data_IF_429252582270
#
_entry.id   IF_429252582270
#
_cell.length_a   1.000
_cell.length_b   1.000
_cell.length_c   1.000
_cell.angle_alpha   90.00
_cell.angle_beta   90.00
_cell.angle_gamma   90.00
#
_symmetry.space_group_name_H-M   'P 1'
#
loop_
_entity.id
_entity.type
_entity.pdbx_description
1 polymer ?
#
# COMPACT_ATOMS: atom_id res chain seq x y z
N UNK A 1 78.78 -15.08 -48.80
CA UNK A 1 77.48 -14.46 -49.57
C UNK A 1 76.71 -14.70 -48.32
N UNK A 2 76.84 -15.92 -47.47
CA UNK A 2 76.26 -16.23 -46.12
C UNK A 2 76.44 -15.50 -45.24
N UNK A 3 77.11 -14.74 -45.20
CA UNK A 3 78.20 -14.17 -43.61
C UNK A 3 77.23 -12.56 -43.99
N UNK A 4 77.19 -12.26 -45.14
CA UNK A 4 76.88 -10.74 -45.68
C UNK A 4 75.14 -10.52 -45.15
N UNK A 5 74.32 -11.96 -46.04
CA UNK A 5 73.05 -12.29 -45.59
C UNK A 5 72.85 -12.23 -44.01
N UNK A 6 73.60 -12.91 -43.12
CA UNK A 6 73.58 -13.09 -41.61
C UNK A 6 73.74 -11.63 -41.05
N UNK A 7 74.55 -10.73 -41.24
CA UNK A 7 74.42 -9.65 -41.03
C UNK A 7 73.74 -8.27 -41.06
N UNK A 8 72.92 -8.40 -42.68
CA UNK A 8 71.94 -7.83 -42.56
C UNK A 8 70.34 -8.26 -42.67
N UNK A 9 70.01 -9.12 -42.17
CA UNK A 9 69.48 -9.36 -41.39
C UNK A 9 68.98 -9.20 -39.77
N UNK A 10 70.35 -9.71 -38.82
CA UNK A 10 70.78 -9.25 -37.77
C UNK A 10 70.71 -7.61 -37.71
N UNK A 11 70.71 -6.67 -38.28
CA UNK A 11 70.80 -5.44 -38.29
C UNK A 11 68.99 -5.40 -38.52
N UNK A 12 68.42 -5.54 -39.88
CA UNK A 12 67.16 -5.59 -39.73
C UNK A 12 66.15 -5.88 -38.61
N UNK A 13 66.85 -7.17 -37.65
CA UNK A 13 65.91 -7.32 -36.11
C UNK A 13 66.46 -6.34 -35.71
N UNK A 14 67.54 -5.87 -35.16
CA UNK A 14 67.73 -4.70 -34.41
C UNK A 14 66.80 -3.79 -34.56
N UNK A 15 67.06 -2.98 -36.17
CA UNK A 15 66.06 -2.26 -36.30
C UNK A 15 64.34 -2.32 -35.87
N UNK A 16 63.44 -3.26 -35.89
CA UNK A 16 62.55 -3.56 -35.76
C UNK A 16 62.35 -4.02 -34.17
N UNK A 17 63.30 -3.86 -33.47
CA UNK A 17 62.93 -3.99 -31.76
C UNK A 17 62.58 -2.58 -31.11
N UNK A 18 62.81 -1.68 -31.78
CA UNK A 18 62.94 -0.18 -30.99
C UNK A 18 61.26 -0.05 -31.28
N UNK A 19 60.56 -0.05 -32.34
CA UNK A 19 59.10 0.28 -32.71
C UNK A 19 58.15 -0.94 -32.03
N UNK A 20 58.83 -2.03 -32.34
CA UNK A 20 58.31 -3.41 -30.73
C UNK A 20 58.06 -2.44 -29.62
N UNK A 21 59.24 -2.58 -29.16
CA UNK A 21 59.23 -1.71 -27.57
C UNK A 21 58.19 -0.93 -27.25
N UNK A 22 58.20 0.32 -28.28
CA UNK A 22 56.80 1.48 -28.12
C UNK A 22 55.41 1.63 -28.12
N UNK A 23 55.76 0.01 -29.23
CA UNK A 23 54.27 -0.21 -29.43
C UNK A 23 53.50 -0.81 -28.06
N UNK A 24 54.68 -2.06 -27.39
CA UNK A 24 54.91 -2.46 -26.33
C UNK A 24 53.98 -1.50 -24.76
N UNK A 25 54.88 -0.47 -25.26
CA UNK A 25 54.62 0.27 -23.92
C UNK A 25 53.18 0.97 -24.11
N UNK A 26 53.21 1.45 -25.23
CA UNK A 26 51.34 1.91 -25.18
C UNK A 26 50.14 0.91 -25.11
N UNK A 27 50.67 -0.28 -25.40
CA UNK A 27 49.82 -1.38 -25.47
C UNK A 27 49.30 -1.48 -23.84
N UNK A 28 50.48 -1.17 -23.01
CA UNK A 28 50.43 -1.63 -21.62
C UNK A 28 49.67 -0.05 -20.61
N UNK A 29 50.05 0.83 -21.34
CA UNK A 29 49.47 2.22 -21.13
C UNK A 29 47.78 2.10 -21.45
N UNK A 30 47.30 1.46 -22.77
CA UNK A 30 45.98 1.69 -23.19
C UNK A 30 45.38 0.06 -22.64
N UNK A 31 46.08 -0.56 -21.80
CA UNK A 31 45.58 -1.50 -21.53
C UNK A 31 45.02 -1.23 -19.61
N UNK A 32 45.81 -0.62 -18.77
CA UNK A 32 45.35 0.06 -17.85
C UNK A 32 44.69 1.16 -17.68
N UNK A 33 43.99 2.29 -18.53
CA UNK A 33 42.75 2.58 -18.70
C UNK A 33 41.88 1.67 -18.96
N UNK A 34 41.99 0.80 -19.71
CA UNK A 34 40.78 0.32 -19.96
C UNK A 34 40.29 -0.58 -19.03
N UNK A 35 41.35 -0.83 -17.72
CA UNK A 35 40.89 -1.78 -16.85
C UNK A 35 40.39 -0.52 -15.79
N UNK A 36 40.82 0.77 -15.52
CA UNK A 36 40.36 1.76 -14.91
C UNK A 36 39.00 1.86 -15.20
N UNK A 37 38.87 2.36 -16.51
CA UNK A 37 37.02 2.15 -17.03
C UNK A 37 36.33 0.95 -16.75
N UNK A 38 36.88 -0.11 -16.68
CA UNK A 38 35.90 -1.29 -16.51
C UNK A 38 36.05 -1.22 -14.99
N UNK A 39 36.60 -0.84 -14.16
CA UNK A 39 36.61 -0.52 -12.70
C UNK A 39 35.09 0.60 -12.39
N UNK A 40 35.59 1.49 -12.91
CA UNK A 40 34.53 2.24 -12.93
C UNK A 40 33.10 2.14 -13.08
N UNK A 41 32.98 1.77 -14.09
CA UNK A 41 31.79 0.97 -15.19
C UNK A 41 30.97 0.13 -14.12
N UNK A 42 31.83 -0.86 -13.39
CA UNK A 42 31.45 -1.98 -12.51
C UNK A 42 30.70 -0.92 -11.47
N UNK A 43 31.32 -0.44 -10.47
CA UNK A 43 31.21 0.96 -9.28
C UNK A 43 29.95 1.66 -9.59
N UNK A 44 29.52 1.94 -10.95
CA UNK A 44 28.58 2.67 -11.62
C UNK A 44 27.03 1.80 -11.27
N UNK A 45 27.45 0.62 -11.83
CA UNK A 45 26.52 -0.63 -11.74
C UNK A 45 26.30 -0.47 -10.77
N UNK A 46 26.91 -1.13 -9.71
CA UNK A 46 26.32 -1.89 -8.72
C UNK A 46 26.04 -0.39 -7.33
N UNK A 47 26.11 0.58 -7.73
CA UNK A 47 25.77 1.73 -6.68
C UNK A 47 24.24 2.18 -7.49
N UNK A 48 23.71 1.81 -9.06
CA UNK A 48 22.69 1.91 -9.38
C UNK A 48 21.57 0.93 -8.71
N UNK A 49 22.79 -0.53 -8.77
CA UNK A 49 21.95 -1.75 -8.73
C UNK A 49 21.22 -1.05 -6.79
N UNK A 50 21.99 -0.65 -6.39
CA UNK A 50 21.48 -0.66 -4.54
C UNK A 50 20.43 0.51 -4.42
N UNK A 51 20.56 1.04 -5.62
CA UNK A 51 19.45 2.44 -5.28
C UNK A 51 18.14 1.87 -6.01
N UNK A 52 17.79 1.22 -6.99
CA UNK A 52 16.72 0.20 -7.21
C UNK A 52 16.38 -0.76 -6.24
N UNK A 53 17.06 -1.28 -5.87
CA UNK A 53 16.70 -2.10 -4.42
C UNK A 53 15.97 -1.25 -2.74
N UNK A 54 16.98 -0.03 -2.95
CA UNK A 54 16.47 0.66 -1.75
C UNK A 54 14.94 1.43 -1.96
N UNK A 55 14.86 1.98 -3.19
CA UNK A 55 13.41 2.84 -3.81
C UNK A 55 12.51 1.87 -3.64
N UNK A 56 12.77 0.49 -4.31
CA UNK A 56 11.15 -0.87 -3.85
C UNK A 56 11.17 -0.69 -2.82
N UNK A 57 12.23 -1.13 -1.79
CA UNK A 57 12.16 -1.35 -0.73
C UNK A 57 10.99 -0.60 0.63
N UNK A 58 11.52 0.90 0.19
CA UNK A 58 10.61 1.52 1.09
C UNK A 58 8.87 1.65 0.18
N UNK A 59 8.57 1.24 -1.07
CA UNK A 59 7.25 1.32 -1.72
C UNK A 59 7.03 0.06 -0.68
N UNK A 60 7.60 -1.23 -1.19
CA UNK A 60 7.33 -2.38 -0.18
C UNK A 60 7.04 -2.09 1.56
N UNK A 61 7.31 -1.18 2.12
CA UNK A 61 7.31 -1.24 3.18
C UNK A 61 5.73 -0.20 3.74
N UNK A 62 5.58 0.94 2.38
CA UNK A 62 4.32 1.49 2.43
C UNK A 62 3.32 0.71 2.30
N UNK A 63 3.71 -0.04 1.23
CA UNK A 63 2.18 -1.17 0.90
C UNK A 63 1.69 -1.52 2.04
N UNK A 64 2.78 -2.05 3.16
CA UNK A 64 2.28 -3.62 4.16
C UNK A 64 1.86 -2.38 5.09
N UNK A 65 1.99 -1.22 5.37
CA UNK A 65 1.89 -0.18 6.19
C UNK A 65 0.23 -0.03 6.05
N UNK A 66 0.09 0.63 5.10
CA UNK A 66 -1.15 0.84 4.25
C UNK A 66 -1.97 -0.64 4.46
N UNK A 67 -2.10 -2.00 3.65
CA UNK A 67 -2.91 -3.03 3.88
C UNK A 67 -3.21 -3.10 5.59
N UNK A 68 -2.09 -3.02 6.38
CA UNK A 68 -2.05 -3.44 7.68
C UNK A 68 -3.17 -2.45 8.41
N UNK A 69 -3.10 -1.31 7.99
CA UNK A 69 -4.09 -0.10 8.48
C UNK A 69 -5.65 -0.35 7.85
N UNK A 70 -5.51 -1.14 6.96
CA UNK A 70 -7.30 -0.87 5.91
C UNK A 70 -7.46 -2.55 6.71
N UNK A 71 -6.77 -3.38 7.17
CA UNK A 71 -7.06 -4.08 7.90
C UNK A 71 -7.50 -4.39 9.14
N UNK A 72 -6.98 -3.08 9.78
CA UNK A 72 -7.03 -2.93 11.26
C UNK A 72 -8.58 -2.44 11.38
N UNK A 73 -8.71 -0.82 10.45
CA UNK A 73 -10.02 -0.56 10.81
C UNK A 73 -11.28 -1.26 10.11
N UNK A 74 -11.17 -2.46 9.70
CA UNK A 74 -11.81 -3.38 9.23
C UNK A 74 -12.41 -4.11 10.60
N UNK A 75 -10.94 -5.17 11.05
CA UNK A 75 -11.57 -5.42 12.54
C UNK A 75 -12.23 -4.50 13.55
N UNK A 76 -11.91 -3.00 13.62
CA UNK A 76 -12.78 -2.42 14.43
C UNK A 76 -14.02 -1.78 14.25
N UNK A 77 -14.45 -1.98 13.04
CA UNK A 77 -15.86 -1.89 12.30
C UNK A 77 -16.37 -3.04 12.74
N UNK A 78 -16.32 -4.08 12.39
CA UNK A 78 -16.66 -5.77 12.53
C UNK A 78 -16.70 -5.94 14.17
N UNK A 79 -15.71 -5.87 15.11
CA UNK A 79 -16.35 -5.79 16.21
C UNK A 79 -17.22 -4.66 16.92
N UNK A 80 -17.61 -3.29 16.43
CA UNK A 80 -18.10 -2.39 16.77
C UNK A 80 -19.77 -2.43 16.78
N UNK A 81 -19.79 -3.21 15.24
CA UNK A 81 -20.98 -3.78 14.83
C UNK A 81 -21.58 -4.78 15.49
N UNK A 82 -20.73 -6.43 15.55
CA UNK A 82 -21.03 -7.08 16.42
C UNK A 82 -21.42 -6.85 17.67
N UNK A 83 -20.80 -6.81 18.60
CA UNK A 83 -21.27 -5.84 19.69
C UNK A 83 -22.84 -5.09 19.79
N UNK A 84 -22.77 -4.16 18.88
CA UNK A 84 -24.26 -3.36 19.08
C UNK A 84 -25.03 -4.75 18.94
N UNK A 85 -24.94 -5.69 17.85
CA UNK A 85 -26.45 -6.65 17.13
C UNK A 85 -26.15 -8.11 18.42
N UNK A 86 -25.06 -7.77 19.36
CA UNK A 86 -25.18 -9.11 20.01
C UNK A 86 -25.82 -8.62 21.33
N UNK A 87 -25.63 -7.26 21.39
CA UNK A 87 -26.17 -6.57 22.82
C UNK A 87 -28.23 -7.03 22.34
N UNK A 88 -27.78 -6.34 20.90
CA UNK A 88 -29.69 -6.05 20.48
C UNK A 88 -30.17 -7.82 20.88
N UNK A 89 -29.68 -8.65 20.52
CA UNK A 89 -29.75 -10.48 20.83
C UNK A 89 -30.17 -10.63 22.41
N UNK A 90 -29.01 -10.08 23.00
CA UNK A 90 -28.89 -9.66 24.57
C UNK A 90 -30.39 -9.79 25.04
N UNK A 91 -30.67 -8.46 24.36
CA UNK A 91 -31.73 -8.01 25.28
C UNK A 91 -33.05 -8.61 24.74
N UNK A 92 -33.30 -8.72 23.80
CA UNK A 92 -34.43 -9.31 23.37
C UNK A 92 -34.41 -10.80 23.71
N UNK A 93 -33.40 -11.59 23.80
CA UNK A 93 -33.53 -13.20 24.56
C UNK A 93 -33.85 -12.58 25.88
N UNK A 94 -33.76 -11.72 26.83
CA UNK A 94 -34.13 -11.71 28.13
C UNK A 94 -35.50 -11.54 28.57
N UNK A 95 -35.79 -10.14 27.44
CA UNK A 95 -37.52 -10.18 27.01
C UNK A 95 -38.73 -11.46 27.06
N UNK A 96 -37.86 -12.06 25.84
CA UNK A 96 -38.14 -13.46 25.65
C UNK A 96 -38.61 -14.39 26.71
N UNK A 97 -37.10 -14.70 27.70
CA UNK A 97 -37.52 -15.06 28.76
C UNK A 97 -38.79 -14.67 29.79
N UNK A 98 -38.43 -13.35 30.05
CA UNK A 98 -39.98 -12.28 30.49
C UNK A 98 -40.70 -12.56 30.27
N UNK A 99 -41.41 -12.79 29.04
CA UNK A 99 -42.37 -12.95 28.25
C UNK A 99 -43.01 -14.67 28.06
N UNK A 100 -41.97 -15.51 28.51
CA UNK A 100 -42.40 -16.96 28.22
C UNK A 100 -42.59 -17.30 30.14
N UNK A 101 -42.12 -16.51 30.93
CA UNK A 101 -42.50 -16.86 32.16
C UNK A 101 -43.84 -15.97 33.04
N UNK A 102 -44.16 -14.46 31.95
CA UNK A 102 -45.47 -14.27 32.40
C UNK A 102 -46.68 -14.93 31.42
N UNK A 103 -46.40 -15.71 30.20
CA UNK A 103 -47.35 -16.63 29.54
C UNK A 103 -47.80 -17.64 30.40
N UNK A 104 -46.46 -18.20 31.27
CA UNK A 104 -46.87 -19.57 31.97
C UNK A 104 -47.65 -19.70 33.28
N UNK A 105 -46.86 -18.05 33.66
CA UNK A 105 -47.94 -17.53 35.05
C UNK A 105 -49.64 -16.92 34.81
N UNK A 106 -49.37 -16.76 33.88
CA UNK A 106 -51.08 -16.55 32.88
C UNK A 106 -52.08 -17.88 32.95
N UNK A 107 -51.25 -18.84 32.23
CA UNK A 107 -52.06 -20.51 32.18
C UNK A 107 -52.18 -20.97 33.24
N UNK A 108 -50.83 -20.63 34.35
CA UNK A 108 -51.08 -21.31 35.54
C UNK A 108 -52.53 -20.55 36.44
N UNK A 109 -52.63 -19.59 36.03
CA UNK A 109 -53.98 -18.85 36.88
C UNK A 109 -54.89 -19.19 36.36
N UNK A 110 -55.00 -19.26 35.03
CA UNK A 110 -56.39 -19.95 34.42
C UNK A 110 -56.84 -20.95 34.72
N UNK A 111 -56.13 -21.60 35.01
CA UNK A 111 -56.56 -23.42 35.92
C UNK A 111 -56.62 -23.45 37.39
N UNK A 112 -56.11 -22.53 38.02
CA UNK A 112 -56.36 -22.18 39.78
C UNK A 112 -58.24 -22.07 39.98
N UNK A 113 -58.13 -22.37 40.87
CA UNK A 113 -59.68 -22.52 41.80
C UNK A 113 -59.97 -20.96 42.22
N UNK A 114 -61.95 -20.25 42.11
CA UNK A 114 -61.71 -18.68 41.73
C UNK A 114 -61.45 -18.72 42.57
N UNK A 115 -61.51 -18.59 44.21
CA UNK A 115 -60.97 -18.47 45.73
C UNK A 115 -59.38 -18.08 45.43
N UNK A 116 -58.69 -18.63 44.94
CA UNK A 116 -57.14 -18.41 45.03
C UNK A 116 -57.03 -17.63 43.58
N UNK A 117 -57.67 -17.60 42.17
CA UNK A 117 -57.36 -16.47 41.68
C UNK A 117 -57.34 -15.31 41.90
N UNK A 118 -58.68 -15.17 42.70
CA UNK A 118 -59.04 -13.64 42.92
C UNK A 118 -58.46 -12.97 43.70
N UNK A 119 -57.62 -14.12 44.66
CA UNK A 119 -55.93 -12.94 45.56
C UNK A 119 -55.27 -12.00 44.73
N UNK A 120 -54.92 -12.66 43.73
CA UNK A 120 -53.49 -11.81 42.61
C UNK A 120 -53.77 -11.81 41.34
N UNK A 121 -54.80 -12.42 40.57
CA UNK A 121 -55.51 -12.15 39.60
C UNK A 121 -54.87 -10.56 38.66
N UNK A 122 -55.23 -9.37 39.69
CA UNK A 122 -55.53 -8.17 38.81
C UNK A 122 -54.17 -7.63 38.63
N UNK A 123 -53.23 -8.26 39.65
CA UNK A 123 -51.75 -7.52 39.56
C UNK A 123 -51.29 -8.18 38.69
N UNK A 124 -51.20 -9.47 38.31
CA UNK A 124 -50.91 -10.18 36.98
C UNK A 124 -51.05 -9.78 35.34
N UNK A 125 -52.31 -9.79 35.64
CA UNK A 125 -53.43 -8.78 34.47
C UNK A 125 -52.78 -7.49 34.27
N UNK A 126 -52.85 -6.89 35.41
CA UNK A 126 -51.60 -5.55 34.81
C UNK A 126 -50.29 -5.70 34.40
N UNK A 127 -49.85 -6.44 34.64
CA UNK A 127 -48.02 -6.94 34.33
C UNK A 127 -48.64 -7.32 33.17
N UNK A 128 -49.37 -7.55 32.63
CA UNK A 128 -49.61 -8.51 31.10
C UNK A 128 -50.00 -7.59 30.39
N UNK A 129 -50.98 -6.58 30.36
CA UNK A 129 -51.14 -5.62 29.71
C UNK A 129 -50.07 -4.37 29.70
N UNK A 130 -49.08 -4.16 30.82
CA UNK A 130 -48.22 -3.22 30.62
C UNK A 130 -46.99 -3.77 29.65
N UNK A 131 -47.09 -5.20 29.96
CA UNK A 131 -45.84 -6.09 28.96
C UNK A 131 -45.76 -5.29 27.16
N UNK A 132 -44.46 -4.55 26.83
CA UNK A 132 -44.59 -4.77 25.71
C UNK A 132 -42.88 -4.85 25.28
N UNK A 133 -42.68 -5.60 24.13
CA UNK A 133 -41.77 -6.12 23.33
C UNK A 133 -40.91 -4.24 22.90
N UNK A 134 -39.24 -4.53 23.21
CA UNK A 134 -38.66 -3.13 22.91
C UNK A 134 -38.37 -3.76 21.31
N UNK A 135 -38.39 -3.31 20.40
CA UNK A 135 -37.71 -3.57 19.26
C UNK A 135 -36.22 -3.41 19.29
N UNK A 136 -34.93 -4.21 18.34
CA UNK A 136 -33.54 -3.88 18.78
C UNK A 136 -33.41 -2.45 18.31
N UNK A 137 -32.33 -2.07 18.79
CA UNK A 137 -31.52 -0.54 17.96
C UNK A 137 -31.60 -1.31 16.81
N UNK A 138 -31.48 -0.35 15.89
CA UNK A 138 -31.25 -0.30 14.51
C UNK A 138 -29.57 -0.22 14.27
N UNK A 139 -29.21 -1.20 13.42
CA UNK A 139 -28.08 -1.70 13.28
C UNK A 139 -27.40 -1.56 11.84
N UNK A 140 -26.60 -0.78 11.23
CA UNK A 140 -26.18 -0.64 9.75
C UNK A 140 -25.65 -2.10 9.99
N UNK A 141 -26.18 -2.83 8.70
CA UNK A 141 -24.91 -3.70 8.56
C UNK A 141 -24.01 -3.86 7.06
N UNK A 142 -24.19 -2.89 6.29
CA UNK A 142 -23.21 -2.47 5.37
C UNK A 142 -21.81 -1.67 5.68
N UNK A 143 -21.20 -2.53 5.24
CA UNK A 143 -20.05 -2.07 5.50
C UNK A 143 -19.45 -0.86 4.69
N UNK A 144 -18.76 -0.08 6.05
CA UNK A 144 -18.05 1.40 5.26
C UNK A 144 -17.93 1.04 3.95
N UNK A 145 -18.50 2.20 3.15
CA UNK A 145 -18.28 2.70 1.81
C UNK A 145 -16.93 3.13 1.35
N UNK A 146 -16.27 3.22 3.04
CA UNK A 146 -14.59 3.85 2.52
C UNK A 146 -14.01 2.91 2.60
N UNK A 147 -13.86 1.70 2.64
CA UNK A 147 -12.92 0.26 2.46
C UNK A 147 -12.89 0.26 0.41
N UNK A 148 -12.65 1.96 -0.15
CA UNK A 148 -12.02 1.44 -1.47
C UNK A 148 -10.74 1.04 -1.35
N UNK A 149 -10.32 0.19 -1.30
CA UNK A 149 -9.36 -0.58 -1.73
C UNK A 149 -8.74 0.19 -3.20
N UNK A 150 -8.48 1.61 -3.49
CA UNK A 150 -7.94 1.82 -4.20
C UNK A 150 -6.93 0.96 -5.23
N UNK A 151 -6.43 -0.32 -5.04
CA UNK A 151 -5.67 -0.84 -5.77
C UNK A 151 -5.82 -1.24 -6.75
N UNK A 152 -6.26 -0.30 -7.51
CA UNK A 152 -6.13 -0.19 -9.36
C UNK A 152 -4.76 0.70 -9.59
N UNK A 153 -4.45 -0.50 -9.06
CA UNK A 153 -2.50 0.00 -9.22
C UNK A 153 -2.31 -0.23 -10.62
N UNK A 154 -3.44 -0.88 -11.61
CA UNK A 154 -3.75 -0.99 -13.29
C UNK A 154 -2.67 0.40 -13.94
N UNK A 155 -2.88 1.64 -13.08
CA UNK A 155 -2.15 3.02 -13.57
C UNK A 155 -0.89 2.73 -13.03
N UNK A 156 -0.24 2.64 -12.00
CA UNK A 156 1.23 2.17 -11.60
C UNK A 156 1.59 1.40 -12.79
N UNK A 157 1.08 0.21 -13.00
CA UNK A 157 1.37 -0.36 -14.45
C UNK A 157 1.42 0.06 -15.11
N UNK A 158 0.78 1.13 -16.07
CA UNK A 158 0.98 1.47 -16.70
C UNK A 158 2.36 2.82 -17.38
N UNK A 159 3.26 2.33 -15.95
CA UNK A 159 4.36 3.50 -16.10
C UNK A 159 5.36 3.27 -15.57
N UNK A 160 5.69 1.85 -15.36
CA UNK A 160 6.87 1.38 -15.49
C UNK A 160 6.83 0.69 -16.98
N UNK A 161 5.88 1.06 -17.27
CA UNK A 161 5.53 0.64 -19.16
C UNK A 161 5.91 2.16 -19.49
N UNK A 162 7.05 2.04 -20.61
CA UNK A 162 7.97 2.72 -22.04
C UNK A 162 8.36 3.66 -21.94
N UNK A 163 8.36 4.99 -21.80
CA UNK A 163 8.55 6.08 -22.42
C UNK A 163 8.29 7.25 -21.18
N UNK A 164 9.24 8.00 -20.56
CA UNK A 164 8.86 9.72 -20.31
C UNK A 164 9.97 10.76 -20.52
N UNK A 165 9.19 11.46 -20.89
CA UNK A 165 10.01 12.80 -21.09
C UNK A 165 9.71 13.68 -20.17
N UNK A 166 10.42 15.33 -20.78
CA UNK A 166 10.81 16.09 -19.55
C UNK A 166 9.52 16.83 -18.64
N UNK A 167 8.27 16.67 -19.30
CA UNK A 167 7.30 17.34 -18.87
C UNK A 167 6.36 16.80 -18.67
N UNK A 168 6.45 15.51 -17.53
CA UNK A 168 5.62 14.40 -16.91
C UNK A 168 6.00 14.69 -15.24
N UNK A 169 6.95 14.88 -15.42
CA UNK A 169 7.35 15.77 -13.97
C UNK A 169 6.69 16.73 -13.49
N UNK A 170 6.52 17.69 -14.32
CA UNK A 170 6.22 19.05 -13.63
C UNK A 170 4.21 18.45 -13.25
N UNK A 171 3.64 17.34 -13.86
CA UNK A 171 1.92 17.69 -13.41
C UNK A 171 1.74 17.17 -11.88
N UNK A 172 2.87 16.35 -11.37
CA UNK A 172 3.07 16.31 -9.96
C UNK A 172 3.03 16.87 -9.09
N UNK A 173 3.92 18.11 -8.99
CA UNK A 173 4.38 19.52 -9.06
C UNK A 173 3.27 20.57 -8.24
N UNK A 174 2.06 20.52 -9.21
CA UNK A 174 1.33 21.74 -9.38
C UNK A 174 0.17 21.71 -8.51
N UNK A 175 0.47 21.66 -6.55
CA UNK A 175 -0.37 22.61 -6.04
C UNK A 175 0.25 23.51 -5.04
N UNK A 176 0.27 24.91 -5.75
CA UNK A 176 0.67 25.64 -5.09
C UNK A 176 0.96 26.95 -5.44
N UNK A 177 -0.21 27.81 -6.34
CA UNK A 177 0.22 29.45 -6.23
C UNK A 177 1.65 30.31 -6.29
N UNK A 178 0.63 30.99 -7.46
CA UNK A 178 0.76 32.35 -8.11
C UNK A 178 0.05 32.96 -9.15
N UNK A 179 -0.90 33.60 -9.02
CA UNK A 179 -0.88 35.33 -9.95
C UNK A 179 -0.37 35.30 -11.13
N UNK A 180 -1.41 35.71 -11.60
CA UNK A 180 -2.26 36.64 -13.09
C UNK A 180 -1.60 37.59 -13.03
N UNK A 181 -0.65 37.96 -13.98
CA UNK A 181 0.09 39.51 -14.19
C UNK A 181 -0.52 39.63 -15.66
N UNK A 182 -1.01 39.86 -16.46
CA UNK A 182 -1.14 40.33 -17.82
C UNK A 182 0.02 40.80 -18.70
N UNK A 183 0.08 41.58 -19.79
CA UNK A 183 0.76 42.00 -20.46
C UNK A 183 1.37 43.58 -20.41
N UNK A 184 2.16 43.43 -19.97
CA UNK A 184 2.94 45.25 -19.73
C UNK A 184 4.01 45.04 -21.31
N UNK A 185 3.54 45.74 -21.93
CA UNK A 185 4.23 46.52 -22.86
C UNK A 185 5.58 47.14 -22.30
N UNK A 186 6.65 47.18 -23.02
CA UNK A 186 8.24 47.94 -22.90
C UNK A 186 8.41 48.08 -24.60
N UNK A 187 8.64 49.14 -25.02
CA UNK A 187 9.46 50.14 -26.23
C UNK A 187 11.13 49.50 -25.56
N UNK A 188 11.34 49.87 -26.92
CA UNK A 188 12.84 50.10 -27.10
C UNK A 188 13.56 50.90 -26.50
N UNK A 189 14.80 51.53 -26.65
CA UNK A 189 15.39 52.07 -28.09
C UNK A 189 16.60 51.70 -28.38
N UNK A 190 17.24 52.41 -29.40
CA UNK A 190 18.38 52.36 -29.89
C UNK A 190 18.51 52.61 -31.20
#
# INVERSE_FOLDING_TARGET
>A
RLFVAHNALQEKLQGTLGPLREELEEAVVLRTEEEEKTTEWQRKVQAKRVTIAGEFNKLHVLLREEEQLLLQRLVEEEQETLQRLQENVSKLSQQSVSLQQLIAEMEGKCQQPVAELLKDVKSTLSRSENMKLQGPEAVCTDLQRGYKIYLDMREALNRFAGEWSPWDIELFGAGGSRQSLGPQDTRGPG
#
